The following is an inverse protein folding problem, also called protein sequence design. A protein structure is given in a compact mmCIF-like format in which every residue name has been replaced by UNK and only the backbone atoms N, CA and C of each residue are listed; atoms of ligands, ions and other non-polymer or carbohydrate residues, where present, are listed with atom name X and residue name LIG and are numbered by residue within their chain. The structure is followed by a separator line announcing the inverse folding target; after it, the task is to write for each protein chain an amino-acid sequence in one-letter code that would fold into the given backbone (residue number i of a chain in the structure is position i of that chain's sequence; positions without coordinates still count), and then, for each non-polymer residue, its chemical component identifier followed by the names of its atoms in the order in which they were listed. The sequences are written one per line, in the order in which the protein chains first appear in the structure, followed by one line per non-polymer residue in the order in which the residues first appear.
data_IF_545537578299
#
_entry.id   IF_545537578299
#
_cell.length_a   1.000
_cell.length_b   1.000
_cell.length_c   1.000
_cell.angle_alpha   90.00
_cell.angle_beta   90.00
_cell.angle_gamma   90.00
#
_symmetry.space_group_name_H-M   'P 1'
#
loop_
_entity.id
_entity.type
_entity.pdbx_description
1 polymer ?
#
# COMPACT_ATOMS: atom_id res chain seq x y z
N UNK A 1 8.79 -15.94 -2.68
CA UNK A 1 8.91 -16.42 -1.64
C UNK A 1 7.41 -16.03 -0.71
N UNK A 2 7.25 -16.82 0.11
CA UNK A 2 6.19 -15.94 1.31
C UNK A 2 6.85 -14.81 2.27
N UNK A 3 6.09 -14.73 3.75
CA UNK A 3 6.94 -13.51 4.23
C UNK A 3 8.24 -13.94 4.38
N UNK A 4 9.34 -12.55 4.16
CA UNK A 4 10.49 -13.25 4.75
C UNK A 4 10.47 -12.58 5.83
N UNK A 5 11.36 -12.90 7.40
CA UNK A 5 11.90 -12.52 8.39
C UNK A 5 13.08 -12.88 8.56
N UNK A 6 14.08 -11.91 8.49
CA UNK A 6 15.34 -11.46 8.37
C UNK A 6 16.14 -12.75 9.62
N UNK A 7 15.32 -12.04 10.84
CA UNK A 7 15.72 -13.19 12.07
C UNK A 7 15.88 -14.49 12.33
N UNK A 8 14.53 -14.99 11.65
CA UNK A 8 14.58 -16.60 11.07
C UNK A 8 15.77 -17.71 10.65
N UNK A 9 16.25 -18.29 10.83
CA UNK A 9 17.42 -19.34 10.15
C UNK A 9 16.22 -19.78 9.15
N UNK A 10 15.18 -20.23 9.06
CA UNK A 10 14.54 -21.04 7.78
C UNK A 10 14.12 -20.40 6.95
N UNK A 11 13.91 -18.82 6.94
CA UNK A 11 14.00 -18.23 6.29
C UNK A 11 15.41 -17.65 5.64
N UNK A 12 16.27 -17.12 5.93
CA UNK A 12 17.45 -17.34 5.71
C UNK A 12 18.03 -18.30 4.90
N UNK A 13 18.07 -19.73 5.49
CA UNK A 13 18.53 -21.00 4.42
C UNK A 13 17.82 -20.71 3.06
N UNK A 14 16.20 -20.30 3.63
CA UNK A 14 15.67 -20.03 1.71
C UNK A 14 15.83 -18.85 0.71
N UNK A 15 16.02 -18.42 1.49
CA UNK A 15 17.27 -17.14 0.66
C UNK A 15 18.28 -16.97 -0.16
N UNK A 16 19.04 -18.04 -0.09
CA UNK A 16 20.11 -18.79 -0.53
C UNK A 16 20.02 -19.26 -1.63
N UNK A 17 18.76 -20.38 -1.80
CA UNK A 17 18.48 -20.89 -3.03
C UNK A 17 17.76 -19.48 -4.44
N UNK A 18 18.34 -19.64 -5.63
CA UNK A 18 18.50 -18.47 -6.99
C UNK A 18 17.10 -19.28 -7.91
N UNK A 19 16.75 -18.14 -8.30
CA UNK A 19 16.56 -17.21 -7.65
C UNK A 19 15.77 -17.06 -6.71
N UNK A 20 16.00 -15.87 -6.16
CA UNK A 20 14.98 -15.21 -4.59
C UNK A 20 15.06 -13.20 -4.70
N UNK A 21 13.70 -12.77 -4.67
CA UNK A 21 13.54 -12.07 -4.72
C UNK A 21 12.55 -11.41 -3.52
N UNK A 22 12.96 -10.03 -2.69
CA UNK A 22 11.76 -9.36 -1.38
C UNK A 22 10.77 -8.32 -2.16
N UNK A 23 9.65 -8.35 -1.41
CA UNK A 23 9.04 -7.24 -2.38
C UNK A 23 9.38 -6.12 -1.47
N UNK A 24 9.61 -4.75 -2.26
CA UNK A 24 10.11 -3.49 -1.10
C UNK A 24 8.77 -3.17 -0.76
N UNK A 25 9.04 -2.97 0.80
CA UNK A 25 7.23 -2.28 1.66
C UNK A 25 7.09 -1.04 1.37
N UNK A 26 7.44 -0.59 0.73
CA UNK A 26 7.55 1.14 0.24
C UNK A 26 6.64 1.25 -1.14
N UNK A 27 7.44 0.41 -2.51
CA UNK A 27 7.00 0.69 -3.60
C UNK A 27 6.42 -0.48 -4.49
N UNK A 28 6.23 -1.62 -3.55
CA UNK A 28 5.87 -3.00 -4.29
C UNK A 28 6.53 -3.60 -5.34
N UNK A 29 7.74 -3.24 -5.67
CA UNK A 29 8.43 -3.66 -6.82
C UNK A 29 9.57 -4.92 -5.91
N UNK A 30 9.72 -5.84 -6.88
CA UNK A 30 10.41 -7.44 -6.52
C UNK A 30 11.72 -6.65 -6.46
N UNK A 31 13.00 -6.85 -5.90
CA UNK A 31 14.18 -6.75 -5.21
C UNK A 31 15.17 -7.99 -4.96
N UNK A 32 16.07 -7.97 -6.03
CA UNK A 32 16.91 -9.37 -5.26
C UNK A 32 17.29 -9.49 -4.05
N UNK A 33 16.94 -10.62 -3.40
CA UNK A 33 17.60 -10.86 -1.89
C UNK A 33 18.83 -10.31 -1.51
N UNK A 34 19.91 -10.38 -2.60
CA UNK A 34 21.25 -9.80 -2.54
C UNK A 34 21.33 -8.46 -2.21
N UNK A 35 20.67 -8.12 -2.55
CA UNK A 35 20.73 -6.31 -2.33
C UNK A 35 19.75 -5.90 -1.44
N UNK A 36 18.81 -6.57 -0.90
CA UNK A 36 17.96 -6.76 0.35
C UNK A 36 19.39 -6.68 1.81
N UNK A 37 19.83 -8.09 1.26
CA UNK A 37 21.01 -8.41 2.90
C UNK A 37 20.83 -7.03 3.90
N UNK A 38 21.88 -6.35 3.10
CA UNK A 38 23.03 -5.40 3.86
C UNK A 38 21.80 -4.32 4.68
N UNK A 39 20.58 -3.99 3.86
CA UNK A 39 20.10 -3.41 4.88
C UNK A 39 18.90 -3.83 5.84
N UNK A 40 18.78 -5.46 5.85
CA UNK A 40 18.08 -6.30 6.91
C UNK A 40 19.30 -6.37 8.15
N UNK A 41 20.34 -6.21 7.76
CA UNK A 41 21.21 -6.60 8.92
C UNK A 41 20.90 -5.36 10.00
N UNK A 42 21.04 -4.29 9.51
CA UNK A 42 20.87 -2.80 9.72
C UNK A 42 19.53 -2.64 10.64
N UNK A 43 18.37 -2.63 9.89
CA UNK A 43 17.10 -2.40 10.50
C UNK A 43 15.89 -3.66 10.36
N UNK A 44 15.44 -3.96 10.86
CA UNK A 44 14.15 -4.59 10.86
C UNK A 44 13.18 -4.22 9.34
N UNK A 45 13.48 -2.76 9.91
CA UNK A 45 12.40 -1.89 8.30
C UNK A 45 12.99 -1.20 7.41
N UNK A 46 13.26 -1.99 6.52
CA UNK A 46 14.26 -0.68 5.42
C UNK A 46 13.44 -0.91 3.58
N UNK A 47 13.77 0.58 2.94
CA UNK A 47 12.98 0.37 1.48
C UNK A 47 14.17 -0.38 0.92
N UNK A 48 13.66 -1.30 -0.03
CA UNK A 48 14.42 -1.58 -1.07
C UNK A 48 14.78 -1.62 -2.18
N UNK A 49 14.22 -0.70 -2.91
CA UNK A 49 14.18 0.06 -4.14
C UNK A 49 15.02 1.10 -3.52
N UNK A 50 15.92 1.18 -4.50
CA UNK A 50 17.26 2.00 -4.26
C UNK A 50 17.01 3.54 -5.03
N UNK A 51 15.62 3.24 -5.82
CA UNK A 51 15.27 4.73 -6.35
C UNK A 51 14.65 5.49 -5.36
N UNK A 52 14.63 6.93 -5.12
CA UNK A 52 14.41 7.27 -4.24
C UNK A 52 13.17 8.02 -4.78
N UNK A 53 12.88 8.26 -5.80
CA UNK A 53 11.45 8.44 -6.89
C UNK A 53 10.60 7.94 -6.80
N UNK A 54 10.87 6.38 -6.76
CA UNK A 54 9.97 5.53 -6.81
C UNK A 54 9.26 5.12 -5.97
N UNK A 55 7.62 5.05 -6.40
CA UNK A 55 6.53 5.46 -5.20
C UNK A 55 5.60 3.75 -6.02
N UNK A 56 4.90 3.18 -5.00
CA UNK A 56 3.78 2.13 -5.21
C UNK A 56 2.89 3.09 -6.41
N UNK A 57 3.01 1.95 -7.74
CA UNK A 57 2.15 2.21 -8.64
C UNK A 57 0.47 1.79 -8.44
N UNK A 58 0.12 1.60 -7.46
CA UNK A 58 -1.23 1.36 -6.91
C UNK A 58 -1.61 2.87 -6.21
N UNK A 59 -0.71 4.03 -5.62
CA UNK A 59 -0.91 4.54 -4.69
C UNK A 59 -2.34 5.43 -5.26
N UNK A 60 -3.15 5.83 -4.04
CA UNK A 60 -4.53 6.57 -4.85
C UNK A 60 -3.70 7.86 -5.58
N UNK A 61 -3.86 8.14 -6.35
CA UNK A 61 -3.76 9.18 -6.81
C UNK A 61 -4.98 10.42 -6.83
N UNK A 62 -5.84 10.16 -7.11
CA UNK A 62 -7.53 10.65 -7.14
C UNK A 62 -8.75 10.48 -6.57
N UNK A 63 -8.35 10.80 -4.82
CA UNK A 63 -9.83 10.06 -4.08
C UNK A 63 -11.17 10.24 -4.65
N UNK A 64 -10.92 11.54 -5.25
CA UNK A 64 -12.24 11.87 -5.59
C UNK A 64 -13.44 10.68 -6.24
N UNK A 65 -12.73 9.89 -7.45
CA UNK A 65 -12.84 9.08 -7.93
C UNK A 65 -13.44 7.79 -6.68
N UNK A 66 -13.27 7.66 -5.56
CA UNK A 66 -13.59 6.41 -4.51
C UNK A 66 -14.97 6.05 -4.34
N UNK A 67 -15.69 5.09 -4.11
CA UNK A 67 -16.93 5.22 -4.46
C UNK A 67 -16.73 4.89 -2.95
N UNK A 68 -18.05 5.65 -2.36
CA UNK A 68 -18.56 6.17 -1.05
C UNK A 68 -20.49 5.59 -1.24
N UNK A 69 -20.68 4.09 0.01
CA UNK A 69 -22.08 3.92 0.34
C UNK A 69 -22.84 4.80 0.68
N UNK A 70 -23.57 5.68 0.70
CA UNK A 70 -24.05 6.67 1.58
C UNK A 70 -25.93 6.43 1.58
N UNK A 71 -26.49 6.61 2.47
CA UNK A 71 -27.99 6.63 2.46
C UNK A 71 -28.82 5.63 0.88
N UNK A 72 -27.86 4.33 1.41
CA UNK A 72 -28.42 2.87 -0.05
C UNK A 72 -28.07 3.83 -1.07
N UNK A 73 -27.17 4.59 -1.34
CA UNK A 73 -26.78 5.29 -2.61
C UNK A 73 -25.50 4.50 -2.93
N UNK A 74 -25.09 4.58 -4.22
CA UNK A 74 -23.11 4.27 -4.44
C UNK A 74 -23.06 6.04 -5.11
N UNK A 75 -22.17 6.76 -4.49
CA UNK A 75 -21.36 7.62 -5.40
C UNK A 75 -20.23 7.98 -4.47
N UNK A 76 -19.49 8.78 -5.67
CA UNK A 76 -18.13 9.03 -6.34
C UNK A 76 -17.79 10.25 -4.44
N UNK A 77 -16.74 9.55 -3.97
CA UNK A 77 -16.35 10.85 -2.92
C UNK A 77 -16.26 12.49 -3.19
N UNK A 78 -16.06 12.74 -4.52
CA UNK A 78 -16.17 14.16 -4.89
C UNK A 78 -17.21 14.71 -5.15
N UNK A 79 -18.36 13.87 -5.34
CA UNK A 79 -20.14 14.00 -5.23
C UNK A 79 -20.23 14.02 -3.79
N UNK A 80 -19.76 13.33 -2.91
CA UNK A 80 -19.98 12.95 -1.47
C UNK A 80 -19.82 14.68 -0.88
N UNK A 81 -18.55 14.92 -0.89
CA UNK A 81 -18.05 15.85 -0.19
C UNK A 81 -18.49 17.43 -0.33
N UNK A 82 -19.19 17.48 -1.76
CA UNK A 82 -20.14 18.61 -2.01
C UNK A 82 -21.07 18.43 -1.19
N UNK A 83 -21.81 17.61 -0.58
CA UNK A 83 -23.20 17.35 0.00
C UNK A 83 -22.84 17.85 1.54
N UNK A 84 -21.65 16.94 2.14
CA UNK A 84 -21.55 17.14 3.36
C UNK A 84 -19.70 17.39 3.41
N UNK A 85 -19.84 18.56 4.30
CA UNK A 85 -18.57 19.17 4.58
C UNK A 85 -18.02 19.17 5.92
N UNK A 86 -18.01 17.49 5.91
CA UNK A 86 -17.09 17.62 7.53
C UNK A 86 -15.91 16.97 7.64
N UNK A 87 -15.31 18.03 8.11
CA UNK A 87 -13.30 18.08 8.25
C UNK A 87 -12.70 16.68 8.61
N UNK A 88 -13.69 15.89 9.47
CA UNK A 88 -13.04 14.57 10.14
C UNK A 88 -14.10 13.76 9.10
N UNK A 89 -14.41 13.75 8.42
CA UNK A 89 -14.73 12.62 7.10
C UNK A 89 -13.98 12.62 6.30
N UNK A 90 -13.15 13.58 6.05
CA UNK A 90 -12.07 13.51 4.70
C UNK A 90 -11.17 12.96 5.22
N UNK A 91 -10.55 13.45 6.09
CA UNK A 91 -9.34 12.62 7.14
C UNK A 91 -9.52 11.32 6.60
N UNK A 92 -10.75 10.87 7.22
CA UNK A 92 -10.97 9.26 7.23
C UNK A 92 -10.72 8.70 5.51
N UNK A 93 -11.51 9.50 4.87
CA UNK A 93 -11.67 8.69 3.52
C UNK A 93 -10.35 9.13 2.94
N UNK A 94 -9.61 9.90 2.82
CA UNK A 94 -8.43 9.77 2.58
C UNK A 94 -6.83 9.09 3.00
N UNK A 95 -7.33 8.81 4.42
CA UNK A 95 -6.35 7.47 4.78
C UNK A 95 -7.06 6.73 4.35
N UNK A 96 -8.01 6.02 4.14
CA UNK A 96 -9.02 5.10 3.63
C UNK A 96 -7.76 4.65 2.34
N UNK A 97 -8.39 5.66 1.56
CA UNK A 97 -7.65 5.99 0.01
C UNK A 97 -6.38 4.90 0.27
N UNK A 98 -5.41 5.92 0.75
CA UNK A 98 -4.07 5.73 0.67
C UNK A 98 -3.71 4.53 1.24
N UNK A 99 -4.16 3.43 1.97
CA UNK A 99 -4.39 2.19 2.65
C UNK A 99 -4.75 1.54 1.41
N UNK A 100 -5.75 1.83 1.16
CA UNK A 100 -6.28 0.51 -0.42
C UNK A 100 -5.33 0.46 -1.64
N UNK A 101 -5.08 1.80 -2.14
CA UNK A 101 -4.54 2.39 -3.36
C UNK A 101 -5.56 2.43 -4.44
N UNK A 102 -5.33 3.00 -5.54
CA UNK A 102 -6.48 3.64 -6.45
C UNK A 102 -7.75 2.57 -6.63
N UNK A 103 -7.28 1.14 -7.30
CA UNK A 103 -7.66 0.32 -7.95
C UNK A 103 -9.00 -0.25 -7.15
N UNK A 104 -8.50 -0.19 -5.61
CA UNK A 104 -9.27 -0.91 -4.77
C UNK A 104 -10.27 -0.06 -4.09
N UNK A 105 -10.18 1.29 -4.15
CA UNK A 105 -11.06 2.54 -3.59
C UNK A 105 -12.15 2.94 -4.77
N UNK A 106 -11.89 2.51 -6.46
CA UNK A 106 -12.74 2.73 -7.28
C UNK A 106 -13.81 1.41 -7.13
N UNK A 107 -13.00 0.08 -6.83
CA UNK A 107 -13.88 -1.18 -6.81
C UNK A 107 -14.77 -1.11 -5.17
N UNK A 108 -14.06 -0.97 -4.21
CA UNK A 108 -15.21 -1.33 -2.87
C UNK A 108 -15.56 -0.07 -2.52
N UNK A 109 -16.29 -0.17 -2.09
CA UNK A 109 -17.78 0.74 -1.26
C UNK A 109 -17.08 0.90 -0.07
N UNK A 110 -17.03 2.28 0.71
CA UNK A 110 -16.86 2.79 1.77
C UNK A 110 -17.92 3.35 2.27
N UNK A 111 -18.15 2.85 3.23
CA UNK A 111 -19.63 2.82 4.43
C UNK A 111 -19.61 4.63 4.89
N UNK A 112 -20.46 5.34 4.57
CA UNK A 112 -20.57 6.21 5.16
C UNK A 112 -22.21 5.99 5.92
N UNK A 113 -22.32 6.73 7.49
CA UNK A 113 -23.83 6.75 7.42
C UNK A 113 -24.48 8.27 7.75
#
# INVERSE_FOLDING_TARGET
MGFYIHSCPKMRYKGHYRPSDLLCPETYVWVPIEQCLPSLENSKYCRFNQDPEAADEGRSRDPDRLQVLYKKAILPYGVFKQQQREPGEEAAVLQYASLVGQACSERMLLFRN
#
